data_IF_226690080750
#
_entry.id   IF_226690080750
#
_cell.length_a   1.000
_cell.length_b   1.000
_cell.length_c   1.000
_cell.angle_alpha   90.00
_cell.angle_beta   90.00
_cell.angle_gamma   90.00
#
_symmetry.space_group_name_H-M   'P 1'
#
loop_
_entity.id
_entity.type
_entity.pdbx_description
1 polymer ?
#
# COMPACT_ATOMS: atom_id res chain seq x y z
N UNK A 1 7.41 -24.12 14.11
CA UNK A 1 6.69 -23.72 13.51
C UNK A 1 6.25 -22.33 13.89
N UNK A 2 7.33 -21.09 13.28
CA UNK A 2 6.62 -19.88 13.35
C UNK A 2 5.68 -19.62 12.98
N UNK A 3 4.41 -18.76 14.48
CA UNK A 3 3.41 -18.86 13.78
C UNK A 3 3.41 -16.87 13.71
N UNK A 4 2.95 -16.13 12.83
CA UNK A 4 3.38 -14.95 12.47
C UNK A 4 1.68 -14.44 12.56
N UNK A 5 1.55 -13.34 13.71
CA UNK A 5 0.36 -12.98 13.90
C UNK A 5 0.23 -10.83 13.53
N UNK A 6 -0.89 -10.94 12.48
CA UNK A 6 -0.43 -9.76 12.21
C UNK A 6 -1.06 -8.71 13.32
N UNK A 7 0.09 -7.45 12.66
CA UNK A 7 -0.25 -5.94 13.61
C UNK A 7 -1.88 -5.71 14.07
N UNK A 8 -2.17 -5.00 14.78
CA UNK A 8 -3.77 -4.67 14.96
C UNK A 8 -4.02 -3.29 13.91
N UNK A 9 -2.38 -2.90 13.34
CA UNK A 9 -2.68 -1.93 12.28
C UNK A 9 -2.69 -3.02 10.93
N UNK A 10 -2.14 -3.95 10.53
CA UNK A 10 -2.14 -4.32 9.30
C UNK A 10 -3.36 -5.24 9.21
N UNK A 11 -4.22 -5.49 10.27
CA UNK A 11 -6.02 -5.53 10.55
C UNK A 11 -6.99 -4.62 9.74
N UNK A 12 -6.46 -3.58 10.61
CA UNK A 12 -7.22 -2.42 10.09
C UNK A 12 -6.62 -1.93 8.47
N UNK A 13 -5.73 -1.74 8.18
CA UNK A 13 -5.46 -1.47 6.80
C UNK A 13 -5.95 -2.38 6.22
N UNK A 14 -6.03 -4.34 6.50
CA UNK A 14 -6.52 -4.90 5.50
C UNK A 14 -8.17 -4.45 5.67
N UNK A 15 -9.06 -4.23 6.92
CA UNK A 15 -10.10 -3.80 6.53
C UNK A 15 -10.65 -2.60 5.96
N UNK A 16 -10.08 -1.49 5.57
CA UNK A 16 -10.78 -0.17 4.98
C UNK A 16 -10.66 -0.65 3.78
N UNK A 17 -9.57 -2.05 2.64
CA UNK A 17 -10.08 -2.51 1.41
C UNK A 17 -11.47 -3.12 1.57
N UNK A 18 -11.53 -4.32 2.43
CA UNK A 18 -12.34 -4.93 2.93
C UNK A 18 -13.59 -4.72 2.74
N UNK A 19 -13.95 -3.39 3.80
CA UNK A 19 -15.54 -2.17 3.56
C UNK A 19 -15.85 -2.15 2.27
N UNK A 20 -14.64 -1.70 1.45
CA UNK A 20 -15.22 -1.01 0.22
C UNK A 20 -15.44 -2.30 -1.12
N UNK A 21 -15.59 -3.04 -0.57
CA UNK A 21 -15.61 -4.28 -2.06
C UNK A 21 -16.82 -4.50 -2.79
N UNK A 22 -18.12 -4.33 -2.28
CA UNK A 22 -19.50 -4.01 -2.08
C UNK A 22 -19.62 -2.33 -3.11
N UNK A 23 -18.43 -1.51 -3.38
CA UNK A 23 -18.74 -0.04 -3.48
C UNK A 23 -17.34 0.77 -4.73
N UNK A 24 -17.97 0.14 -5.88
CA UNK A 24 -17.05 0.28 -7.00
C UNK A 24 -16.19 1.61 -7.00
N UNK A 25 -16.82 2.59 -6.87
CA UNK A 25 -16.01 3.87 -6.36
C UNK A 25 -14.98 3.50 -5.57
N UNK A 26 -15.30 3.43 -4.05
CA UNK A 26 -14.52 3.33 -3.23
C UNK A 26 -13.29 2.07 -3.13
N UNK A 27 -13.52 1.52 -3.95
CA UNK A 27 -12.86 0.68 -3.81
C UNK A 27 -10.96 1.07 -4.83
N UNK A 28 -11.90 1.01 -5.88
CA UNK A 28 -11.22 1.95 -7.06
C UNK A 28 -10.28 3.39 -6.65
N UNK A 29 -10.70 3.76 -5.80
CA UNK A 29 -10.24 5.19 -5.21
C UNK A 29 -8.91 5.03 -4.39
N UNK A 30 -9.46 3.79 -3.16
CA UNK A 30 -8.69 3.36 -2.31
C UNK A 30 -7.36 2.30 -2.86
N UNK A 31 -7.36 1.94 -4.37
CA UNK A 31 -6.30 1.31 -4.77
C UNK A 31 -5.64 2.42 -5.71
N UNK A 32 -5.96 3.42 -6.11
CA UNK A 32 -5.70 3.98 -7.11
C UNK A 32 -4.57 5.05 -5.80
N UNK A 33 -5.09 5.24 -4.84
CA UNK A 33 -4.25 6.19 -3.70
C UNK A 33 -3.32 5.09 -2.93
N UNK A 34 -3.55 4.21 -2.80
CA UNK A 34 -2.59 3.64 -2.12
C UNK A 34 -1.17 3.15 -3.20
N UNK A 35 -1.58 2.34 -4.25
CA UNK A 35 -0.67 2.92 -5.35
C UNK A 35 0.06 4.21 -5.66
N UNK A 36 -0.30 5.23 -5.37
CA UNK A 36 0.24 6.54 -6.07
C UNK A 36 1.03 6.89 -4.40
N UNK A 37 0.41 6.66 -3.50
CA UNK A 37 1.48 6.72 -2.23
C UNK A 37 2.71 5.71 -1.99
N UNK A 38 1.92 4.61 -2.26
CA UNK A 38 3.71 3.71 -1.87
C UNK A 38 4.39 3.75 -3.10
N UNK A 39 4.16 4.61 -4.67
CA UNK A 39 5.11 4.23 -5.80
C UNK A 39 6.50 5.12 -5.08
N UNK A 40 6.56 6.28 -4.23
CA UNK A 40 7.49 6.69 -3.84
C UNK A 40 8.20 6.26 -2.42
N UNK A 41 7.76 5.41 -1.79
CA UNK A 41 8.36 4.61 -1.24
C UNK A 41 8.94 3.16 -1.61
N UNK A 42 8.97 2.52 -2.58
CA UNK A 42 9.42 1.40 -3.41
C UNK A 42 10.51 1.14 -3.80
N UNK A 43 11.47 2.28 -4.08
CA UNK A 43 12.39 2.11 -4.80
C UNK A 43 13.34 2.58 -3.50
N UNK A 44 12.89 3.38 -2.67
CA UNK A 44 13.96 3.59 -1.36
C UNK A 44 13.58 2.55 -0.54
N UNK A 45 12.99 1.93 -0.23
CA UNK A 45 12.61 0.54 0.13
C UNK A 45 13.21 -0.91 -0.35
N UNK A 46 13.73 -0.84 -1.47
CA UNK A 46 14.18 -1.57 -2.04
C UNK A 46 15.64 -1.82 -1.71
N UNK A 47 16.33 -0.47 -2.39
CA UNK A 47 17.82 -0.01 -1.64
C UNK A 47 17.85 -0.30 -0.22
N UNK A 48 16.73 -0.32 0.81
CA UNK A 48 17.26 -0.67 1.68
C UNK A 48 17.26 -2.15 2.71
N UNK A 49 16.35 -2.87 1.64
CA UNK A 49 16.57 -3.81 1.73
C UNK A 49 18.02 -4.75 1.12
N UNK A 50 18.63 -4.53 0.27
CA UNK A 50 19.41 -4.73 -0.23
C UNK A 50 20.93 -4.36 0.30
N UNK A 51 20.72 -3.38 1.01
CA UNK A 51 21.54 -2.81 2.14
C UNK A 51 21.70 -3.82 3.75
N UNK A 52 20.77 -4.33 3.90
CA UNK A 52 20.06 -4.39 5.21
C UNK A 52 20.42 -6.23 5.44
N UNK A 53 19.95 -6.31 4.16
CA UNK A 53 19.76 -8.16 4.28
C UNK A 53 20.58 -8.81 2.85
N UNK A 54 20.43 -10.14 2.73
CA UNK A 54 20.91 -11.20 1.44
C UNK A 54 19.80 -11.40 0.63
N UNK A 55 18.67 -10.39 0.93
CA UNK A 55 17.75 -10.52 0.00
C UNK A 55 18.08 -10.02 -1.42
N UNK A 56 18.25 -11.02 -2.66
CA UNK A 56 18.05 -10.80 -3.89
C UNK A 56 16.85 -9.73 -4.25
N UNK A 57 17.56 -7.93 -4.79
CA UNK A 57 16.39 -7.12 -5.11
C UNK A 57 16.03 -7.41 -6.84
N UNK A 58 16.73 -8.06 -7.24
CA UNK A 58 16.92 -8.04 -8.56
C UNK A 58 15.99 -8.84 -9.17
N UNK A 59 14.96 -9.67 -8.60
CA UNK A 59 14.06 -10.71 -8.65
C UNK A 59 13.21 -10.20 -7.79
N UNK A 60 11.67 -10.62 -8.44
CA UNK A 60 10.62 -10.64 -7.00
C UNK A 60 10.09 -9.33 -7.02
N UNK A 61 9.34 -9.23 -6.05
CA UNK A 61 8.59 -8.06 -5.54
C UNK A 61 9.17 -6.86 -6.28
N UNK A 62 10.34 -6.55 -5.63
CA UNK A 62 11.25 -5.26 -6.02
C UNK A 62 11.52 -5.05 -7.47
N UNK A 63 11.80 -5.96 -8.00
CA UNK A 63 11.93 -6.13 -9.08
C UNK A 63 11.08 -5.63 -10.47
N UNK A 64 9.87 -5.02 -10.15
CA UNK A 64 8.70 -4.75 -10.57
C UNK A 64 8.22 -3.67 -10.09
N UNK A 65 8.23 -3.16 -8.80
CA UNK A 65 7.73 -2.08 -8.68
C UNK A 65 8.45 -0.52 -8.18
N UNK A 66 9.98 -0.82 -8.72
CA UNK A 66 10.89 -0.22 -8.58
C UNK A 66 11.04 1.29 -9.92
N UNK A 67 11.73 2.53 -9.62
CA UNK A 67 11.85 3.00 -10.61
C UNK A 67 12.96 2.96 -11.58
N UNK A 68 12.96 2.76 -13.02
CA UNK A 68 14.13 2.50 -13.95
C UNK A 68 14.98 3.49 -13.61
N UNK A 69 15.97 2.92 -14.09
CA UNK A 69 17.34 3.92 -13.83
C UNK A 69 17.12 5.45 -14.29
N UNK A 70 16.04 5.75 -15.26
CA UNK A 70 15.61 7.28 -15.56
C UNK A 70 14.33 7.92 -14.63
N UNK A 71 14.39 7.40 -13.24
CA UNK A 71 13.13 7.31 -12.99
C UNK A 71 11.95 7.11 -13.41
N UNK A 72 11.54 6.71 -14.55
CA UNK A 72 10.08 5.91 -14.66
C UNK A 72 9.75 4.69 -13.72
N UNK A 73 8.61 4.93 -13.50
CA UNK A 73 7.80 3.49 -12.60
C UNK A 73 8.36 2.31 -13.48
N UNK A 74 8.79 1.37 -12.97
CA UNK A 74 8.63 0.04 -14.38
C UNK A 74 6.62 -0.84 -14.44
N UNK A 75 6.09 -0.39 -13.09
CA UNK A 75 4.86 -0.76 -13.04
C UNK A 75 3.74 1.07 -12.87
N UNK A 76 4.39 1.34 -13.79
CA UNK A 76 3.36 2.97 -13.78
C UNK A 76 1.76 2.84 -13.90
N UNK A 77 1.32 1.49 -14.92
CA UNK A 77 -0.20 1.52 -15.58
C UNK A 77 -0.86 1.03 -14.49
N UNK A 78 -0.61 0.64 -13.28
CA UNK A 78 -1.76 0.37 -12.36
C UNK A 78 -2.01 1.36 -11.62
N UNK A 79 -1.58 2.31 -11.33
CA UNK A 79 -1.98 3.93 -10.81
C UNK A 79 -2.97 4.32 -11.65
N UNK A 80 -2.44 4.84 -13.00
CA UNK A 80 -2.73 5.60 -14.03
C UNK A 80 -4.60 4.53 -14.22
N UNK A 81 -4.24 3.67 -14.44
CA UNK A 81 -5.56 2.86 -14.69
C UNK A 81 -6.93 2.51 -13.67
N UNK A 82 -5.94 2.80 -12.41
CA UNK A 82 -7.40 2.55 -11.11
C UNK A 82 -7.75 4.05 -11.11
N UNK A 83 -6.79 5.41 -11.57
CA UNK A 83 -7.79 6.84 -11.52
C UNK A 83 -8.41 6.73 -12.52
N UNK A 84 -8.19 6.63 -13.76
CA UNK A 84 -8.98 6.53 -15.02
C UNK A 84 -10.29 5.62 -14.62
N UNK A 85 -10.57 4.67 -13.97
CA UNK A 85 -11.74 3.86 -13.55
C UNK A 85 -12.15 4.70 -12.62
N UNK A 86 -12.09 5.19 -11.35
CA UNK A 86 -12.49 6.12 -10.61
C UNK A 86 -13.05 7.45 -10.95
N UNK A 87 -12.35 7.96 -12.09
CA UNK A 87 -13.00 8.87 -12.67
C UNK A 87 -14.45 8.24 -13.42
N UNK A 88 -14.19 7.69 -14.36
CA UNK A 88 -15.22 6.86 -14.58
C UNK A 88 -16.77 6.57 -14.05
N UNK A 89 -16.63 6.33 -12.97
CA UNK A 89 -17.22 5.86 -11.82
C UNK A 89 -17.70 6.79 -10.63
N UNK A 90 -16.77 7.49 -10.94
CA UNK A 90 -17.40 8.44 -9.43
C UNK A 90 -18.42 10.16 -10.14
N UNK A 91 -19.00 10.41 -8.94
CA UNK A 91 -20.10 11.57 -8.97
C UNK A 91 -19.98 12.10 -8.51
N UNK A 92 -20.56 13.96 -8.65
CA UNK A 92 -20.41 14.53 -7.85
C UNK A 92 -20.67 14.47 -6.14
N UNK A 93 -21.72 14.07 -6.03
CA UNK A 93 -22.52 13.83 -5.10
C UNK A 93 -21.72 12.94 -4.17
N UNK A 94 -20.60 12.34 -4.23
CA UNK A 94 -20.20 11.75 -3.83
C UNK A 94 -18.35 11.43 -3.44
N UNK A 95 -18.34 12.73 -3.48
CA UNK A 95 -16.74 13.61 -3.88
C UNK A 95 -16.32 13.79 -2.02
N UNK A 96 -17.41 14.35 -1.07
CA UNK A 96 -17.29 14.55 0.38
C UNK A 96 -17.09 12.83 0.82
N UNK A 97 -17.87 11.99 0.65
CA UNK A 97 -17.63 10.55 0.65
C UNK A 97 -16.07 9.78 0.52
N UNK A 98 -15.50 10.40 -0.73
CA UNK A 98 -14.55 9.82 -1.35
C UNK A 98 -13.40 10.33 -0.70
N UNK A 99 -13.10 11.35 -0.40
CA UNK A 99 -12.15 12.50 0.56
C UNK A 99 -12.35 11.70 2.22
N UNK A 100 -13.52 11.47 2.40
CA UNK A 100 -13.64 10.68 4.44
C UNK A 100 -12.72 9.64 4.53
N UNK A 101 -12.85 9.08 3.08
CA UNK A 101 -12.56 7.28 3.17
C UNK A 101 -10.84 7.51 2.63
N UNK A 102 -10.43 8.41 1.59
CA UNK A 102 -8.89 8.44 1.34
C UNK A 102 -8.55 9.25 2.78
N UNK A 103 -8.90 9.81 3.17
CA UNK A 103 -8.44 10.10 4.96
C UNK A 103 -8.12 8.99 5.77
N UNK A 104 -9.08 8.56 5.84
CA UNK A 104 -9.43 7.44 6.92
C UNK A 104 -7.97 5.93 6.34
N UNK A 105 -8.18 5.70 4.98
CA UNK A 105 -7.09 5.11 4.71
C UNK A 105 -5.77 5.56 4.82
N UNK A 106 -5.16 6.75 4.64
CA UNK A 106 -4.05 7.14 4.88
C UNK A 106 -3.81 7.50 6.41
N UNK A 107 -4.85 7.70 7.07
CA UNK A 107 -4.06 7.36 8.70
C UNK A 107 -3.80 6.40 8.81
N UNK A 108 -4.77 5.15 8.66
CA UNK A 108 -4.79 3.90 8.78
C UNK A 108 -2.65 3.24 8.87
N UNK A 109 -2.59 3.85 7.20
CA UNK A 109 -1.95 3.14 6.71
C UNK A 109 -0.28 3.97 7.06
N UNK A 110 -0.53 4.98 7.78
CA UNK A 110 0.42 5.98 8.06
C UNK A 110 0.62 4.98 9.85
N UNK A 111 -0.45 4.82 10.70
CA UNK A 111 -0.09 3.83 11.92
C UNK A 111 0.27 2.49 11.39
N UNK A 112 -0.08 2.21 10.46
CA UNK A 112 0.68 0.79 10.03
C UNK A 112 2.42 1.19 9.90
N UNK A 113 3.04 2.04 9.11
CA UNK A 113 4.20 2.05 8.90
C UNK A 113 4.75 2.58 9.96
N UNK A 114 4.06 3.89 11.39
CA UNK A 114 4.45 3.91 12.54
C UNK A 114 4.65 2.43 13.20
N UNK A 115 3.90 1.62 13.57
CA UNK A 115 3.84 0.02 13.95
C UNK A 115 5.40 -0.75 12.99
N UNK A 116 5.32 -0.61 12.11
CA UNK A 116 6.67 -0.85 10.98
C UNK A 116 7.68 -0.74 11.57
N UNK A 117 8.29 0.42 11.61
CA UNK A 117 9.22 1.24 12.39
C UNK A 117 9.46 1.24 13.49
N UNK A 118 8.43 0.89 14.24
CA UNK A 118 8.87 0.51 15.63
C UNK A 118 8.91 -0.66 16.58
N UNK A 119 9.18 -1.49 15.14
CA UNK A 119 9.86 -3.01 14.98
C UNK A 119 8.61 -3.65 15.81
N UNK A 120 7.21 -3.77 15.77
CA UNK A 120 6.25 -4.37 16.56
C UNK A 120 5.67 -5.52 15.28
N UNK A 121 6.12 -5.86 14.33
CA UNK A 121 6.12 -6.77 13.54
C UNK A 121 6.76 -8.01 14.13
N UNK A 122 5.79 -8.44 14.86
CA UNK A 122 5.69 -9.81 15.64
C UNK A 122 6.72 -10.05 16.59
N UNK A 123 6.18 -9.91 17.86
CA UNK A 123 7.00 -11.20 18.80
C UNK A 123 6.68 -12.16 18.52
N UNK A 124 8.23 -12.72 18.58
CA UNK A 124 8.59 -14.28 18.70
C UNK A 124 8.18 -14.76 20.34
N UNK A 125 7.22 -15.79 19.95
CA UNK A 125 6.61 -16.57 21.19
C UNK A 125 8.06 -17.35 21.08
N UNK A 126 8.90 -17.81 21.88
CA UNK A 126 9.55 -18.38 22.10
C UNK A 126 8.77 -19.91 23.10
N UNK A 127 8.22 -20.75 22.58
CA UNK A 127 7.73 -21.65 23.33
C UNK A 127 9.02 -22.41 24.06
#
# INVERSE_FOLDING_TARGET
MKAWLPMSSSVACRATFENAYGDYPQLVALLAVAETVFHDFATPWAKSVDVATDIDVSRGYHSIHVETETGESIEDGHSEDAWILFCQAITEDRFEEMVQRVDLWLKVWNDFCNDLLAGRAAKIISG
#
